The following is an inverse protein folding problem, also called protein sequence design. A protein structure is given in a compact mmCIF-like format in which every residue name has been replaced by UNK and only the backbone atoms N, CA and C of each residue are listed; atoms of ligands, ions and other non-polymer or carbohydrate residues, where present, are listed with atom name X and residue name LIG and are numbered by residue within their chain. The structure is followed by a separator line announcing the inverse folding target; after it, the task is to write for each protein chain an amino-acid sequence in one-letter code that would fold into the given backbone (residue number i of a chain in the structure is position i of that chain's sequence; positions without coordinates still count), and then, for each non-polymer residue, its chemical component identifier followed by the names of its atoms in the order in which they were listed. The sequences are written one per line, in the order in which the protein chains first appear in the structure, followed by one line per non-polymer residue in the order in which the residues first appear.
data_IF_481894512059
#
_entry.id   IF_481894512059
#
_cell.length_a   1.000
_cell.length_b   1.000
_cell.length_c   1.000
_cell.angle_alpha   90.00
_cell.angle_beta   90.00
_cell.angle_gamma   90.00
#
_symmetry.space_group_name_H-M   'P 1'
#
loop_
_entity.id
_entity.type
_entity.pdbx_description
1 polymer ?
#
# COMPACT_ATOMS: atom_id res chain seq x y z
N UNK A 1 -8.75 -5.99 1.07
CA UNK A 1 -7.61 -5.21 0.92
C UNK A 1 -7.23 -3.88 1.10
N UNK A 2 -5.96 -3.52 1.26
CA UNK A 2 -6.06 -2.06 1.44
C UNK A 2 -4.69 -1.42 0.72
N UNK A 3 -4.51 -0.55 0.05
CA UNK A 3 -4.16 0.27 -1.38
C UNK A 3 -3.20 1.32 -0.53
N UNK A 4 -2.06 1.20 -0.91
CA UNK A 4 -1.32 2.90 -1.01
C UNK A 4 -1.00 3.28 -2.36
N UNK A 5 -1.23 4.54 -2.70
CA UNK A 5 -1.21 4.80 -4.25
C UNK A 5 -0.40 5.93 -3.70
N UNK A 6 0.89 6.06 -4.10
CA UNK A 6 1.96 7.33 -3.88
C UNK A 6 2.89 7.76 -5.26
N UNK A 7 3.79 8.45 -4.91
CA UNK A 7 4.58 8.65 -5.86
C UNK A 7 5.81 7.98 -5.66
N UNK A 8 6.92 7.82 -6.21
CA UNK A 8 7.65 7.37 -5.94
C UNK A 8 9.46 7.56 -6.46
N UNK A 9 9.80 8.71 -5.11
CA UNK A 9 10.94 9.64 -5.08
C UNK A 9 12.08 9.21 -5.78
N UNK A 10 12.46 7.84 -5.48
CA UNK A 10 13.53 7.38 -6.19
C UNK A 10 14.12 7.40 -7.20
N UNK A 11 12.86 7.00 -8.19
CA UNK A 11 12.89 7.28 -9.73
C UNK A 11 13.00 8.61 -10.53
N UNK A 12 12.53 10.01 -9.71
CA UNK A 12 12.17 10.88 -10.01
C UNK A 12 10.96 10.69 -11.10
N UNK A 13 9.96 9.64 -11.02
CA UNK A 13 9.30 9.37 -11.70
C UNK A 13 7.93 10.23 -12.09
N UNK A 14 7.38 10.69 -13.03
CA UNK A 14 5.98 11.60 -13.45
C UNK A 14 4.48 10.82 -13.17
N UNK A 15 4.95 9.39 -12.91
CA UNK A 15 3.44 8.25 -12.12
C UNK A 15 3.76 8.32 -11.29
N UNK A 16 2.32 7.68 -11.00
CA UNK A 16 1.97 7.55 -9.73
C UNK A 16 2.13 6.06 -9.31
N UNK A 17 2.36 5.28 -8.21
CA UNK A 17 2.84 3.74 -8.40
C UNK A 17 1.18 3.21 -7.04
N UNK A 18 1.33 2.18 -7.05
CA UNK A 18 0.15 1.71 -6.33
C UNK A 18 0.68 0.14 -5.74
N UNK A 19 0.89 0.17 -4.10
CA UNK A 19 0.69 -1.04 -3.51
C UNK A 19 -0.44 -1.60 -2.98
N UNK A 20 -0.83 -2.96 -2.96
CA UNK A 20 -1.41 -3.40 -2.56
C UNK A 20 -1.52 -4.46 -1.68
N UNK A 21 -2.17 -4.76 -0.43
CA UNK A 21 -1.97 -5.20 0.64
C UNK A 21 -3.23 -5.88 0.71
N UNK A 22 -3.50 -7.49 0.46
CA UNK A 22 -4.26 -8.84 0.70
C UNK A 22 -4.49 -9.32 1.99
N UNK A 23 -5.40 -8.75 2.47
CA UNK A 23 -5.56 -9.02 3.88
C UNK A 23 -6.06 -10.77 4.17
N UNK A 24 -4.92 -11.48 3.56
CA UNK A 24 -4.80 -12.72 3.53
C UNK A 24 -3.79 -13.80 3.90
N UNK A 25 -3.18 -14.34 4.40
CA UNK A 25 -2.22 -15.26 4.44
C UNK A 25 -1.55 -16.01 3.37
N UNK A 26 -0.80 -15.90 2.35
CA UNK A 26 -0.82 -16.52 1.27
C UNK A 26 0.11 -17.79 2.16
N UNK A 27 0.76 -19.17 1.51
CA UNK A 27 1.57 -19.92 1.81
C UNK A 27 2.81 -19.58 0.96
N UNK A 28 2.31 -18.98 -0.39
CA UNK A 28 3.15 -18.62 -1.27
C UNK A 28 3.50 -17.24 -1.77
N UNK A 29 4.69 -16.76 -2.11
CA UNK A 29 4.72 -15.33 -3.36
C UNK A 29 3.80 -15.88 -4.17
N UNK A 30 3.63 -15.07 -4.60
CA UNK A 30 2.68 -15.09 -6.58
C UNK A 30 3.05 -13.58 -7.17
N UNK A 31 4.45 -13.62 -7.22
CA UNK A 31 4.83 -12.89 -8.91
C UNK A 31 4.62 -12.95 -9.88
N UNK A 32 4.19 -12.33 -10.99
CA UNK A 32 4.04 -12.46 -12.11
C UNK A 32 2.14 -12.79 -12.58
N UNK A 33 1.97 -13.46 -11.53
CA UNK A 33 0.18 -13.27 -11.39
C UNK A 33 -0.61 -12.12 -11.30
N UNK A 34 -1.69 -12.26 -12.12
CA UNK A 34 -2.63 -11.09 -12.35
C UNK A 34 -3.89 -10.83 -10.94
N UNK A 35 -3.49 -9.50 -10.88
CA UNK A 35 -4.55 -9.47 -9.78
C UNK A 35 -6.07 -8.08 -9.80
N UNK A 36 -6.92 -8.66 -9.87
CA UNK A 36 -7.86 -7.88 -9.71
C UNK A 36 -8.67 -7.30 -8.46
N UNK A 37 -8.68 -5.89 -8.58
CA UNK A 37 -8.82 -5.18 -7.43
C UNK A 37 -9.90 -3.81 -7.78
N UNK A 38 -10.71 -3.75 -6.87
CA UNK A 38 -11.86 -3.05 -6.75
C UNK A 38 -11.44 -1.62 -5.64
N UNK A 39 -11.44 -0.36 -5.92
CA UNK A 39 -11.24 0.38 -4.57
C UNK A 39 -12.90 0.95 -4.40
N UNK A 40 -12.96 0.51 -3.05
CA UNK A 40 -14.38 1.12 -2.60
C UNK A 40 -14.48 2.65 -1.81
N UNK A 41 -13.16 2.91 -1.62
CA UNK A 41 -13.49 3.83 -0.53
C UNK A 41 -11.81 4.57 -0.41
N UNK A 42 -11.98 5.75 0.03
CA UNK A 42 -10.60 6.47 0.79
C UNK A 42 -10.94 6.51 2.17
N UNK A 43 -9.60 6.23 2.44
CA UNK A 43 -9.19 6.39 4.15
C UNK A 43 -8.74 7.55 4.99
N UNK A 44 -7.29 7.39 3.97
CA UNK A 44 -6.33 9.28 4.48
C UNK A 44 -5.61 9.31 3.60
N UNK A 45 -4.83 10.40 3.34
CA UNK A 45 -3.99 10.78 2.32
C UNK A 45 -2.61 10.27 2.81
N UNK A 46 -1.47 10.29 2.04
CA UNK A 46 -0.01 10.24 2.42
C UNK A 46 0.40 11.03 3.83
N UNK A 47 0.96 10.29 4.48
CA UNK A 47 1.59 10.99 5.56
C UNK A 47 3.01 10.60 6.04
N UNK A 48 4.20 11.88 6.30
CA UNK A 48 5.07 11.72 7.36
C UNK A 48 5.50 10.85 8.43
N UNK A 49 6.12 10.16 8.28
CA UNK A 49 6.43 9.30 9.82
C UNK A 49 7.80 9.68 10.32
N UNK A 50 7.80 9.66 11.72
CA UNK A 50 9.37 10.35 12.03
C UNK A 50 9.96 9.20 12.86
N UNK A 51 8.97 7.77 12.92
CA UNK A 51 9.39 6.40 13.61
C UNK A 51 8.84 5.55 12.63
N UNK A 52 9.31 3.86 12.22
CA UNK A 52 8.85 2.52 11.90
C UNK A 52 7.45 2.13 12.86
N UNK A 53 7.69 2.43 14.13
CA UNK A 53 6.57 2.03 15.05
C UNK A 53 4.80 3.14 14.99
N UNK A 54 5.42 3.90 14.49
CA UNK A 54 4.32 5.27 14.25
C UNK A 54 3.57 4.60 13.00
N UNK A 55 4.44 4.33 11.83
CA UNK A 55 4.12 3.84 10.55
C UNK A 55 3.60 2.54 10.50
N UNK A 56 3.88 1.48 11.15
CA UNK A 56 3.00 0.02 11.81
C UNK A 56 1.94 0.45 12.10
N UNK A 57 1.84 1.16 13.48
CA UNK A 57 0.83 1.52 14.08
C UNK A 57 -0.27 2.55 13.18
N UNK A 58 -0.26 3.27 12.01
CA UNK A 58 -1.16 3.98 11.10
C UNK A 58 -1.47 2.59 10.13
N UNK A 59 -0.65 1.94 10.11
CA UNK A 59 -1.10 1.23 8.57
C UNK A 59 -1.93 -0.17 9.59
N UNK A 60 -1.30 -0.54 10.13
CA UNK A 60 -2.47 -1.58 11.24
C UNK A 60 -4.04 -0.92 11.74
N UNK A 61 -3.92 0.43 11.61
CA UNK A 61 -5.07 1.63 11.92
C UNK A 61 -5.79 1.68 10.50
N UNK A 62 -5.39 1.38 9.54
CA UNK A 62 -6.12 1.29 8.05
C UNK A 62 -6.73 0.16 7.61
N UNK A 63 -6.66 -1.20 8.36
CA UNK A 63 -6.82 -2.30 8.00
C UNK A 63 -8.17 -2.86 8.94
#
# INVERSE_FOLDING_TARGET
MVASIGWNPFYKNEKKTVEIHVLHTFENDFYGKEIQAIFTGFVRPEKDFTSEAELIKAIKSDI
#
